data_IF_360262494758
#
_entry.id   IF_360262494758
#
_cell.length_a   1.000
_cell.length_b   1.000
_cell.length_c   1.000
_cell.angle_alpha   90.00
_cell.angle_beta   90.00
_cell.angle_gamma   90.00
#
_symmetry.space_group_name_H-M   'P 1'
#
loop_
_entity.id
_entity.type
_entity.pdbx_description
1 polymer ?
#
# COMPACT_ATOMS: atom_id res chain seq x y z
N UNK A 1 36.48 10.16 12.44
CA UNK A 1 35.70 9.93 11.26
C UNK A 1 34.79 10.81 11.08
N UNK A 2 34.84 11.38 9.69
CA UNK A 2 33.86 12.76 9.32
C UNK A 2 32.76 12.34 8.98
N UNK A 3 32.14 13.05 9.94
CA UNK A 3 30.39 13.03 9.60
C UNK A 3 30.38 13.61 8.37
N UNK A 4 29.84 12.44 7.20
CA UNK A 4 29.22 12.82 5.93
C UNK A 4 27.70 13.62 6.15
N UNK A 5 27.64 14.97 6.73
CA UNK A 5 26.52 15.48 7.15
C UNK A 5 25.75 15.47 6.23
N UNK A 6 24.92 14.36 5.38
CA UNK A 6 24.37 14.79 4.12
C UNK A 6 23.52 16.04 4.30
N UNK A 7 23.24 16.64 2.60
CA UNK A 7 22.33 18.02 3.26
C UNK A 7 20.95 17.58 3.52
N UNK A 8 20.65 18.72 3.75
CA UNK A 8 19.15 18.47 4.69
C UNK A 8 17.99 18.72 3.20
N UNK A 9 17.78 17.62 2.95
CA UNK A 9 16.51 17.18 2.14
C UNK A 9 14.87 17.60 2.87
N UNK A 10 14.55 18.33 2.17
CA UNK A 10 12.90 19.01 2.59
C UNK A 10 11.90 18.03 1.87
N UNK A 11 10.74 18.09 2.69
CA UNK A 11 9.71 17.51 1.90
C UNK A 11 9.50 17.52 0.15
N UNK A 12 9.69 16.53 -0.68
CA UNK A 12 9.62 16.13 -2.14
C UNK A 12 8.30 17.13 -2.80
N UNK A 13 6.92 17.01 -2.38
CA UNK A 13 5.78 17.85 -2.55
C UNK A 13 4.86 17.69 -1.16
N UNK A 14 3.71 18.60 -1.19
CA UNK A 14 3.54 19.65 -0.44
C UNK A 14 1.80 18.20 -0.27
N UNK A 15 1.66 17.59 1.14
CA UNK A 15 0.63 17.06 1.01
C UNK A 15 0.07 17.30 2.51
N UNK A 16 -1.10 16.70 2.52
CA UNK A 16 -1.98 17.36 3.80
C UNK A 16 -1.83 16.89 5.18
N UNK A 17 -1.78 17.73 6.05
CA UNK A 17 -1.51 17.74 6.76
C UNK A 17 0.24 17.45 7.45
N UNK A 18 0.84 18.06 6.67
CA UNK A 18 2.32 18.49 6.71
C UNK A 18 2.71 19.35 7.89
N UNK A 19 2.09 20.10 8.33
CA UNK A 19 2.13 21.05 9.65
C UNK A 19 1.01 20.91 10.46
N UNK A 20 0.88 20.08 10.41
CA UNK A 20 0.04 19.19 12.24
C UNK A 20 -0.07 19.28 13.21
N UNK A 21 -0.27 20.15 14.48
CA UNK A 21 0.73 19.97 15.62
C UNK A 21 -0.06 19.07 16.17
N UNK A 22 0.54 18.40 17.05
CA UNK A 22 0.19 17.56 17.51
C UNK A 22 0.53 17.63 19.24
N UNK A 23 -0.12 17.55 20.39
CA UNK A 23 -0.15 17.86 21.61
C UNK A 23 0.60 16.41 22.15
N UNK A 24 2.13 16.85 23.43
CA UNK A 24 2.44 15.82 23.15
C UNK A 24 2.46 15.54 25.06
N UNK A 25 3.06 14.24 25.45
CA UNK A 25 2.23 13.67 27.06
C UNK A 25 2.95 14.75 28.20
N UNK A 26 3.91 15.14 27.60
CA UNK A 26 4.66 16.42 28.93
C UNK A 26 4.12 17.31 28.77
N UNK A 27 3.32 18.03 28.05
CA UNK A 27 2.32 19.16 27.87
C UNK A 27 3.39 19.50 26.77
N UNK A 28 2.51 21.12 25.90
CA UNK A 28 2.84 21.20 24.26
C UNK A 28 2.79 20.89 23.30
N UNK A 29 2.71 21.49 22.26
CA UNK A 29 2.80 20.28 20.53
C UNK A 29 4.00 20.44 20.11
N UNK A 30 4.05 19.47 18.93
CA UNK A 30 4.70 19.73 17.89
C UNK A 30 4.62 19.53 16.65
N UNK A 31 5.06 19.67 15.38
CA UNK A 31 4.74 19.34 14.28
C UNK A 31 4.72 17.66 14.23
N UNK A 32 3.43 16.96 13.80
CA UNK A 32 3.49 15.89 13.34
C UNK A 32 4.41 15.14 12.59
N UNK A 33 5.65 14.11 12.55
CA UNK A 33 6.32 13.47 11.41
C UNK A 33 5.63 12.13 11.08
N UNK A 34 5.13 11.78 10.12
CA UNK A 34 4.20 10.77 9.34
C UNK A 34 5.39 9.86 9.24
N UNK A 35 5.09 8.49 9.54
CA UNK A 35 5.99 7.51 8.89
C UNK A 35 5.41 6.23 8.68
N UNK A 36 4.15 6.66 8.61
CA UNK A 36 2.84 5.63 8.66
C UNK A 36 2.77 5.26 6.68
N UNK A 37 3.11 6.16 5.92
CA UNK A 37 2.70 5.82 4.57
C UNK A 37 2.67 4.90 4.11
N UNK A 38 3.02 3.84 4.32
CA UNK A 38 2.65 2.34 3.74
C UNK A 38 1.32 2.02 3.86
N UNK A 39 0.79 2.33 5.23
CA UNK A 39 -0.21 2.10 5.14
C UNK A 39 -1.34 2.73 4.78
N UNK A 40 -1.41 4.43 5.15
CA UNK A 40 -2.24 4.96 4.23
C UNK A 40 -1.52 6.49 3.73
N UNK A 41 -1.55 6.98 2.82
CA UNK A 41 -0.53 8.45 2.52
C UNK A 41 -1.68 9.44 2.29
N UNK A 42 -1.69 10.47 3.33
CA UNK A 42 -1.75 11.77 2.85
C UNK A 42 -2.60 12.59 1.69
N UNK A 43 -3.36 13.08 1.45
CA UNK A 43 -3.42 13.17 -0.28
C UNK A 43 -2.29 14.73 -0.46
N UNK A 44 -2.32 14.31 -2.12
CA UNK A 44 -1.69 15.52 -2.42
C UNK A 44 -2.24 16.57 -2.37
N UNK A 45 -1.97 17.94 -2.65
CA UNK A 45 -2.75 19.21 -2.58
C UNK A 45 -3.29 19.07 -4.16
N UNK A 46 -2.74 18.67 -4.84
CA UNK A 46 -3.36 18.52 -6.54
C UNK A 46 -4.94 17.71 -6.41
N UNK A 47 -4.69 16.44 -5.40
CA UNK A 47 -5.92 16.07 -4.87
C UNK A 47 -6.62 16.45 -4.07
N UNK A 48 -6.79 17.22 -3.49
CA UNK A 48 -8.18 17.95 -2.59
C UNK A 48 -8.23 18.81 -4.04
N UNK A 49 -7.55 19.52 -4.54
CA UNK A 49 -8.35 20.61 -5.03
C UNK A 49 -8.82 20.31 -6.52
N UNK A 50 -8.70 18.93 -7.27
CA UNK A 50 -9.11 18.62 -8.23
C UNK A 50 -10.76 18.18 -7.40
N UNK A 51 -10.71 17.45 -6.13
CA UNK A 51 -12.13 17.09 -5.54
C UNK A 51 -13.14 18.44 -5.81
N UNK A 52 -12.42 19.26 -4.93
CA UNK A 52 -13.24 20.93 -4.44
C UNK A 52 -13.87 21.26 -5.69
N UNK A 53 -13.09 21.03 -6.78
CA UNK A 53 -13.33 21.33 -8.28
C UNK A 53 -14.64 20.84 -8.74
N UNK A 54 -14.57 19.19 -8.46
CA UNK A 54 -15.56 18.33 -9.08
C UNK A 54 -16.50 18.56 -8.35
N UNK A 55 -16.62 18.42 -6.84
CA UNK A 55 -17.72 18.54 -6.18
C UNK A 55 -18.52 19.25 -6.34
N UNK A 56 -19.21 20.62 -7.40
CA UNK A 56 -20.51 21.28 -7.69
C UNK A 56 -20.63 20.69 -8.57
N UNK A 57 -19.75 20.08 -9.68
CA UNK A 57 -20.87 18.93 -10.33
C UNK A 57 -20.68 17.32 -10.34
N UNK A 58 -21.14 16.95 -8.98
CA UNK A 58 -21.19 15.27 -8.56
C UNK A 58 -22.35 15.08 -8.65
N UNK A 59 -22.81 14.10 -9.79
CA UNK A 59 -23.83 13.64 -11.00
C UNK A 59 -23.95 12.32 -10.79
N UNK A 60 -24.96 11.41 -11.16
CA UNK A 60 -24.99 10.04 -12.03
C UNK A 60 -23.89 10.30 -12.83
N UNK A 61 -23.70 8.89 -12.59
CA UNK A 61 -22.38 8.08 -13.62
C UNK A 61 -23.29 7.24 -15.09
N UNK A 62 -23.11 7.64 -16.06
CA UNK A 62 -23.79 6.63 -17.39
C UNK A 62 -25.19 6.35 -17.13
N UNK A 63 -25.65 7.43 -17.03
CA UNK A 63 -27.28 7.51 -16.76
C UNK A 63 -28.31 8.36 -16.81
N UNK A 64 -27.95 9.38 -17.07
CA UNK A 64 -28.12 10.31 -17.01
C UNK A 64 -27.73 11.90 -18.28
N UNK A 65 -28.58 12.58 -18.92
CA UNK A 65 -28.77 13.48 -19.98
C UNK A 65 -28.77 14.81 -19.28
N UNK A 66 -28.42 15.31 -17.61
CA UNK A 66 -28.30 16.37 -17.26
C UNK A 66 -26.68 16.48 -17.19
N UNK A 67 -26.12 17.92 -17.34
CA UNK A 67 -25.31 18.65 -17.44
C UNK A 67 -24.46 17.95 -16.46
N UNK A 68 -24.54 17.78 -15.05
CA UNK A 68 -23.60 17.10 -13.95
C UNK A 68 -23.39 15.88 -14.29
N UNK A 69 -24.72 15.36 -14.80
CA UNK A 69 -24.31 13.61 -14.87
C UNK A 69 -23.07 13.25 -15.48
N UNK A 70 -23.44 14.04 -17.21
CA UNK A 70 -22.05 14.52 -18.31
C UNK A 70 -20.74 14.73 -17.85
N UNK A 71 -20.74 16.03 -16.73
CA UNK A 71 -19.61 15.77 -16.44
C UNK A 71 -18.71 14.71 -15.54
N UNK A 72 -19.51 14.51 -14.46
CA UNK A 72 -19.14 12.82 -13.63
C UNK A 72 -18.59 11.94 -14.60
N UNK A 73 -19.47 11.51 -15.89
CA UNK A 73 -19.54 10.47 -16.47
C UNK A 73 -17.78 10.92 -16.94
N UNK A 74 -17.81 11.83 -17.76
CA UNK A 74 -16.71 12.60 -18.51
C UNK A 74 -15.36 12.34 -17.46
N UNK A 75 -15.39 13.02 -16.17
CA UNK A 75 -14.38 12.67 -15.26
C UNK A 75 -14.27 11.42 -15.23
N UNK A 76 -14.83 10.62 -14.63
CA UNK A 76 -14.81 9.02 -14.27
C UNK A 76 -14.20 8.14 -15.25
N UNK A 77 -14.67 8.67 -16.67
CA UNK A 77 -14.11 7.79 -17.85
C UNK A 77 -12.32 8.62 -18.49
N UNK A 78 -12.55 9.68 -18.06
CA UNK A 78 -10.92 10.23 -19.03
C UNK A 78 -9.59 9.33 -17.20
N UNK A 79 -10.42 9.32 -16.09
CA UNK A 79 -10.14 8.85 -15.03
C UNK A 79 -9.32 7.69 -15.60
N UNK A 80 -9.90 7.04 -15.62
CA UNK A 80 -9.75 5.49 -16.68
C UNK A 80 -8.40 5.37 -17.45
N UNK A 81 -8.38 6.16 -18.46
CA UNK A 81 -7.27 6.70 -20.03
C UNK A 81 -6.20 7.12 -18.73
N UNK A 82 -6.09 8.00 -17.84
CA UNK A 82 -5.03 8.72 -17.39
C UNK A 82 -4.85 7.73 -16.25
N UNK A 83 -5.49 6.62 -15.72
CA UNK A 83 -5.00 5.37 -15.38
C UNK A 83 -4.08 3.98 -16.19
N UNK A 84 -4.84 4.43 -17.25
CA UNK A 84 -4.00 3.11 -18.33
C UNK A 84 -2.71 3.69 -18.77
N UNK A 85 -2.43 4.89 -18.56
CA UNK A 85 -1.57 5.93 -18.99
C UNK A 85 -0.36 5.60 -18.28
N UNK A 86 -0.70 5.87 -16.82
CA UNK A 86 0.48 6.29 -15.45
C UNK A 86 0.97 4.90 -15.32
N UNK A 87 0.18 3.52 -15.55
CA UNK A 87 0.86 2.10 -15.46
C UNK A 87 1.28 1.70 -16.64
N UNK A 88 1.13 1.92 -18.44
CA UNK A 88 1.89 1.28 -19.28
C UNK A 88 1.05 1.09 -20.15
N UNK A 89 -0.23 0.86 -19.46
CA UNK A 89 -1.03 -0.30 -20.22
C UNK A 89 -1.03 -0.86 -21.67
N UNK A 90 -1.14 -1.69 -21.67
CA UNK A 90 -1.23 -2.52 -23.34
C UNK A 90 -2.88 -1.64 -23.69
N UNK A 91 -3.37 -1.66 -25.19
CA UNK A 91 -3.92 -0.60 -25.75
C UNK A 91 -5.17 -1.59 -25.75
N UNK A 92 -5.29 -3.26 -25.35
CA UNK A 92 -6.18 -4.38 -25.03
C UNK A 92 -7.13 -4.48 -23.68
N UNK A 93 -5.63 -3.66 -22.94
CA UNK A 93 -6.23 -3.54 -21.31
C UNK A 93 -7.75 -2.83 -20.93
N UNK A 94 -7.83 -3.90 -19.83
CA UNK A 94 -8.90 -3.32 -19.06
C UNK A 94 -8.73 -2.61 -18.03
N UNK A 95 -9.05 -1.29 -17.35
CA UNK A 95 -8.65 -0.65 -16.29
C UNK A 95 -10.35 -0.75 -15.69
N UNK A 96 -10.49 -1.76 -14.03
CA UNK A 96 -11.82 -1.83 -13.39
C UNK A 96 -11.43 -0.73 -11.95
N UNK A 97 -12.60 -0.29 -11.89
CA UNK A 97 -12.55 0.42 -10.60
C UNK A 97 -12.80 -0.32 -9.31
N UNK A 98 -12.43 -0.19 -8.54
CA UNK A 98 -12.15 -1.07 -7.19
C UNK A 98 -12.75 -0.29 -5.89
N UNK A 99 -12.53 -1.13 -4.74
CA UNK A 99 -12.68 -0.38 -3.47
C UNK A 99 -11.16 -0.15 -3.28
N UNK A 100 -10.26 -0.82 -2.81
CA UNK A 100 -8.58 -0.97 -3.10
C UNK A 100 -8.30 -2.60 -3.38
N UNK A 101 -7.06 -2.47 -3.45
CA UNK A 101 -5.92 -3.65 -3.94
C UNK A 101 -6.42 -5.01 -3.11
N UNK A 102 -7.05 -5.16 -1.63
CA UNK A 102 -7.70 -6.49 -1.73
C UNK A 102 -8.92 -7.12 -2.47
N UNK A 103 -9.91 -5.98 -2.75
CA UNK A 103 -11.53 -5.55 -3.81
C UNK A 103 -10.84 -5.92 -4.93
N UNK A 104 -9.66 -5.46 -5.62
CA UNK A 104 -9.20 -5.89 -6.71
C UNK A 104 -8.57 -7.36 -7.28
N UNK A 105 -7.93 -7.80 -6.14
CA UNK A 105 -7.22 -9.32 -6.11
C UNK A 105 -8.41 -10.21 -5.77
N UNK A 106 -9.17 -9.62 -4.99
CA UNK A 106 -10.23 -11.03 -4.78
C UNK A 106 -11.05 -11.15 -6.41
N UNK A 107 -11.63 -9.80 -6.80
CA UNK A 107 -12.30 -9.51 -8.77
C UNK A 107 -11.79 -10.66 -9.22
N UNK A 108 -10.34 -10.25 -9.46
CA UNK A 108 -8.94 -11.10 -10.33
C UNK A 108 -9.44 -12.50 -10.20
N UNK A 109 -9.11 -12.52 -8.35
CA UNK A 109 -9.29 -14.24 -8.15
C UNK A 109 -10.46 -15.22 -8.95
N UNK A 110 -11.84 -13.94 -8.87
CA UNK A 110 -13.06 -15.06 -8.72
C UNK A 110 -12.98 -14.89 -10.66
N UNK A 111 -12.02 -14.32 -11.37
CA UNK A 111 -11.67 -14.98 -12.88
C UNK A 111 -10.70 -15.77 -13.39
N UNK A 112 -9.75 -16.31 -12.14
CA UNK A 112 -8.47 -16.66 -12.62
C UNK A 112 -9.12 -18.57 -13.03
N UNK A 113 -8.84 -18.80 -13.90
CA UNK A 113 -9.38 -20.41 -14.68
C UNK A 113 -8.70 -21.33 -14.09
N UNK A 114 -7.77 -21.11 -13.11
CA UNK A 114 -6.66 -22.37 -12.48
C UNK A 114 -6.15 -22.46 -11.27
N UNK A 115 -5.10 -23.05 -11.24
CA UNK A 115 -4.18 -22.96 -10.09
C UNK A 115 -3.66 -21.47 -10.28
N UNK A 116 -3.11 -20.96 -9.02
CA UNK A 116 -2.38 -19.66 -8.71
C UNK A 116 -1.46 -20.14 -7.47
N UNK A 117 0.19 -19.95 -8.11
CA UNK A 117 1.04 -19.59 -7.35
C UNK A 117 1.70 -18.03 -6.90
N UNK A 118 1.80 -18.63 -4.61
CA UNK A 118 1.97 -17.30 -4.45
C UNK A 118 3.52 -17.49 -3.31
N UNK A 119 3.65 -16.72 -2.84
CA UNK A 119 5.25 -16.42 -2.18
C UNK A 119 4.63 -16.76 -0.61
N UNK A 120 5.39 -17.01 0.26
CA UNK A 120 4.76 -17.06 1.77
C UNK A 120 4.76 -15.62 2.28
N UNK A 121 5.29 -15.37 1.36
CA UNK A 121 5.72 -13.66 2.07
C UNK A 121 4.72 -13.03 2.02
N UNK A 122 3.64 -12.88 1.13
CA UNK A 122 2.35 -11.95 0.48
C UNK A 122 1.76 -11.26 1.62
N UNK A 123 1.51 -10.14 1.27
CA UNK A 123 0.55 -9.34 1.72
C UNK A 123 -1.17 -10.32 2.32
N UNK A 124 -1.33 -10.36 2.91
CA UNK A 124 -3.13 -11.26 3.23
C UNK A 124 -3.84 -10.88 1.55
N UNK A 125 -3.74 -9.96 1.17
CA UNK A 125 -4.22 -9.46 0.20
C UNK A 125 -4.33 -10.39 -0.79
N UNK A 126 -3.05 -10.51 -1.05
CA UNK A 126 -2.58 -11.49 -2.10
C UNK A 126 -2.31 -12.87 -1.70
N UNK A 127 -2.32 -13.29 -0.24
CA UNK A 127 -2.27 -14.58 0.16
C UNK A 127 -3.54 -15.45 -0.32
N UNK A 128 -5.14 -14.67 0.26
CA UNK A 128 -5.89 -15.43 1.04
C UNK A 128 -6.86 -15.73 -0.32
N UNK A 129 -6.95 -14.91 -1.15
CA UNK A 129 -8.22 -14.88 -2.00
C UNK A 129 -8.48 -15.86 -3.11
N UNK A 130 -7.10 -16.60 -3.53
CA UNK A 130 -7.03 -17.58 -4.59
C UNK A 130 -7.59 -19.01 -4.17
N UNK A 131 -8.38 -19.06 -5.07
CA UNK A 131 -9.17 -21.09 -4.34
C UNK A 131 -8.25 -22.05 -4.18
N UNK A 132 -7.46 -22.30 -5.51
CA UNK A 132 -6.44 -23.31 -5.77
C UNK A 132 -5.21 -22.62 -5.58
N UNK A 133 -4.69 -22.30 -4.38
CA UNK A 133 -3.56 -21.49 -4.17
C UNK A 133 -2.22 -22.54 -3.77
N UNK A 134 -1.45 -22.28 -4.50
CA UNK A 134 0.33 -23.18 -4.14
C UNK A 134 0.95 -22.32 -3.26
N UNK A 135 1.54 -22.48 -2.53
CA UNK A 135 2.56 -21.40 -1.88
C UNK A 135 3.81 -21.83 -1.93
N UNK A 136 4.97 -21.46 -2.44
CA UNK A 136 6.19 -21.36 -2.59
C UNK A 136 6.99 -20.67 -1.55
N UNK A 137 7.64 -21.05 -0.36
CA UNK A 137 8.47 -20.63 0.97
C UNK A 137 9.53 -19.73 0.14
N UNK A 138 9.69 -18.71 0.13
CA UNK A 138 11.10 -18.00 -0.18
C UNK A 138 12.60 -18.39 0.41
N UNK A 139 13.25 -18.62 0.03
CA UNK A 139 14.56 -18.30 0.65
C UNK A 139 15.03 -17.44 1.42
N UNK A 140 16.67 -17.53 1.24
CA UNK A 140 17.23 -16.37 1.97
C UNK A 140 17.62 -15.40 1.17
N UNK A 141 17.99 -15.69 -0.02
CA UNK A 141 18.31 -15.13 -1.07
C UNK A 141 17.42 -15.13 -2.31
N UNK A 142 17.53 -13.96 -2.79
CA UNK A 142 15.74 -13.75 -4.12
C UNK A 142 16.41 -14.75 -5.19
N UNK A 143 17.68 -15.36 -5.55
CA UNK A 143 17.68 -15.87 -6.57
C UNK A 143 17.41 -17.42 -6.09
N UNK A 144 17.58 -17.80 -4.72
CA UNK A 144 17.12 -18.92 -4.84
C UNK A 144 15.75 -19.01 -4.49
N UNK A 145 15.15 -17.90 -4.29
CA UNK A 145 13.22 -17.93 -4.63
C UNK A 145 13.17 -18.28 -5.91
N UNK A 146 13.70 -17.14 -6.60
CA UNK A 146 13.11 -17.44 -8.25
C UNK A 146 13.36 -19.19 -8.78
N UNK A 147 14.76 -19.45 -8.12
CA UNK A 147 14.82 -21.35 -8.37
C UNK A 147 13.70 -21.99 -8.02
N UNK A 148 13.07 -21.62 -6.67
CA UNK A 148 12.28 -22.50 -6.41
C UNK A 148 10.93 -22.03 -6.93
N UNK A 149 10.53 -21.09 -7.43
CA UNK A 149 9.50 -20.88 -7.96
C UNK A 149 9.19 -21.68 -9.76
N UNK A 150 10.30 -21.24 -10.03
CA UNK A 150 10.96 -22.18 -11.80
C UNK A 150 10.65 -23.82 -11.34
N UNK A 151 11.02 -23.89 -10.24
CA UNK A 151 10.47 -25.50 -10.20
C UNK A 151 9.30 -26.27 -10.05
N UNK A 152 8.81 -25.38 -9.11
CA UNK A 152 7.19 -25.11 -8.65
C UNK A 152 5.86 -25.37 -9.97
N UNK A 153 6.83 -24.47 -10.64
CA UNK A 153 5.43 -24.01 -12.03
C UNK A 153 6.08 -25.07 -12.95
N UNK A 154 7.64 -26.05 -12.82
CA UNK A 154 7.67 -26.84 -13.87
C UNK A 154 7.13 -27.80 -13.21
N UNK A 155 6.86 -28.33 -12.12
CA UNK A 155 6.29 -29.33 -11.89
C UNK A 155 4.39 -30.11 -12.07
N UNK A 156 4.25 -28.64 -11.96
CA UNK A 156 2.63 -28.48 -12.09
C UNK A 156 1.96 -27.13 -12.68
N UNK A 157 1.89 -27.18 -13.93
CA UNK A 157 1.16 -25.89 -14.88
C UNK A 157 0.31 -24.79 -13.43
N UNK A 158 0.34 -23.71 -13.78
CA UNK A 158 -0.46 -22.59 -13.20
C UNK A 158 -1.41 -21.73 -14.22
N UNK A 159 -2.10 -21.25 -13.77
CA UNK A 159 -2.89 -19.92 -14.82
C UNK A 159 -2.15 -18.62 -14.19
N UNK A 160 -1.33 -18.73 -12.97
CA UNK A 160 -1.31 -17.16 -12.23
C UNK A 160 -0.21 -17.90 -11.32
N UNK A 161 0.58 -16.89 -11.90
CA UNK A 161 1.87 -16.14 -10.65
C UNK A 161 1.28 -15.42 -9.88
N UNK A 162 0.98 -14.60 -9.09
CA UNK A 162 0.58 -13.39 -8.52
C UNK A 162 1.72 -13.16 -6.63
N UNK A 163 2.56 -12.31 -7.28
CA UNK A 163 3.45 -11.93 -6.53
C UNK A 163 3.23 -9.87 -5.95
N UNK A 164 3.64 -9.94 -4.58
CA UNK A 164 4.03 -8.52 -4.55
C UNK A 164 5.17 -7.52 -5.30
N UNK A 165 4.82 -6.46 -5.95
CA UNK A 165 6.02 -6.20 -6.50
C UNK A 165 6.96 -5.24 -5.64
N UNK A 166 6.66 -4.80 -4.10
CA UNK A 166 7.68 -4.38 -3.34
C UNK A 166 6.67 -5.26 -1.35
N UNK A 167 7.53 -5.44 -1.19
CA UNK A 167 7.07 -6.03 0.30
C UNK A 167 6.63 -4.99 0.96
N UNK A 168 5.40 -5.22 1.81
CA UNK A 168 4.51 -4.26 2.64
C UNK A 168 5.48 -4.25 4.26
N UNK A 169 6.13 -5.13 4.57
CA UNK A 169 7.29 -5.23 5.50
C UNK A 169 8.32 -4.82 5.33
N UNK A 170 9.63 -5.16 4.33
CA UNK A 170 11.05 -5.26 4.42
C UNK A 170 11.08 -4.14 3.09
N UNK A 171 9.94 -3.30 2.44
CA UNK A 171 10.00 -2.76 1.43
C UNK A 171 10.99 -2.86 0.20
N UNK A 172 11.44 -4.66 0.28
CA UNK A 172 12.43 -5.25 -0.67
C UNK A 172 11.29 -5.48 -1.94
N UNK A 173 11.93 -4.71 -3.15
CA UNK A 173 11.39 -4.92 -4.97
C UNK A 173 11.78 -5.92 -5.69
N UNK A 174 10.68 -6.86 -5.70
CA UNK A 174 11.36 -8.23 -6.82
C UNK A 174 11.43 -7.66 -8.58
N UNK A 175 12.19 -8.39 -8.98
CA UNK A 175 12.62 -8.16 -10.52
C UNK A 175 11.28 -8.80 -11.09
N UNK A 176 9.97 -7.63 -11.24
CA UNK A 176 9.07 -8.40 -11.79
C UNK A 176 9.44 -8.79 -13.46
N UNK A 177 10.00 -8.26 -14.05
CA UNK A 177 9.88 -8.93 -15.50
C UNK A 177 10.76 -9.78 -15.91
N UNK A 178 11.97 -10.53 -14.82
CA UNK A 178 12.01 -12.07 -14.90
C UNK A 178 11.33 -12.65 -14.51
N UNK A 179 10.43 -11.95 -13.04
CA UNK A 179 9.50 -13.14 -13.11
C UNK A 179 8.30 -13.04 -13.88
N UNK A 180 7.62 -12.39 -14.60
CA UNK A 180 7.51 -12.34 -15.71
C UNK A 180 7.34 -13.65 -17.10
N UNK A 181 8.82 -13.22 -17.29
CA UNK A 181 9.44 -14.03 -18.33
C UNK A 181 9.43 -15.32 -17.75
N UNK A 182 9.69 -15.85 -16.16
CA UNK A 182 9.07 -17.21 -15.68
C UNK A 182 7.94 -17.10 -15.59
N UNK A 183 6.47 -16.95 -15.38
CA UNK A 183 5.46 -17.36 -15.46
C UNK A 183 5.49 -17.30 -16.87
N UNK A 184 5.45 -16.70 -17.73
CA UNK A 184 5.20 -17.04 -19.47
C UNK A 184 5.54 -18.32 -20.21
N UNK A 185 6.73 -18.51 -19.70
CA UNK A 185 8.04 -19.85 -19.91
C UNK A 185 7.03 -21.24 -19.41
N UNK A 186 6.68 -20.37 -18.28
CA UNK A 186 5.45 -22.20 -17.94
C UNK A 186 4.47 -22.10 -18.18
N UNK A 187 3.60 -21.03 -19.31
CA UNK A 187 2.20 -20.73 -19.43
C UNK A 187 1.56 -20.43 -18.71
N UNK A 188 2.08 -19.89 -17.93
CA UNK A 188 1.27 -18.87 -16.74
C UNK A 188 1.19 -17.62 -16.95
N UNK A 189 0.40 -16.94 -16.83
CA UNK A 189 0.30 -15.02 -16.29
C UNK A 189 0.85 -14.97 -15.33
N UNK A 190 1.02 -13.78 -15.40
CA UNK A 190 1.52 -12.96 -13.98
C UNK A 190 0.71 -11.46 -13.28
N UNK A 191 0.69 -11.30 -12.10
CA UNK A 191 -0.67 -10.73 -11.53
C UNK A 191 0.70 -9.96 -10.38
N UNK A 192 0.72 -8.63 -10.30
CA UNK A 192 1.74 -7.85 -9.57
C UNK A 192 0.70 -6.94 -8.13
N UNK A 193 0.78 -7.31 -6.84
CA UNK A 193 -0.03 -6.67 -6.25
C UNK A 193 1.33 -5.48 -6.51
N UNK A 194 0.92 -4.31 -6.66
CA UNK A 194 1.26 -3.23 -6.93
C UNK A 194 0.98 -1.95 -5.95
N UNK A 195 0.27 -2.82 -4.70
CA UNK A 195 0.37 -1.47 -3.65
C UNK A 195 0.84 -0.83 -3.22
N UNK A 196 2.58 -1.34 -3.04
CA UNK A 196 3.49 -1.05 -2.40
C UNK A 196 4.53 -0.36 -3.66
N UNK A 197 4.65 -0.80 -4.76
CA UNK A 197 5.53 -1.05 -5.58
C UNK A 197 5.10 0.56 -6.32
N UNK A 198 3.57 1.01 -6.73
CA UNK A 198 2.91 2.13 -7.38
C UNK A 198 3.19 3.17 -7.11
N UNK A 199 3.23 3.42 -5.59
CA UNK A 199 3.58 4.32 -5.25
C UNK A 199 5.17 5.40 -4.79
N UNK A 200 5.93 4.27 -5.23
CA UNK A 200 7.41 4.76 -4.99
C UNK A 200 8.23 4.60 -6.56
N UNK A 201 7.46 3.48 -7.59
CA UNK A 201 8.32 3.47 -8.75
C UNK A 201 7.74 3.34 -9.95
N UNK A 202 7.93 3.97 -10.85
CA UNK A 202 7.21 4.23 -12.35
C UNK A 202 6.89 2.95 -12.70
N UNK A 203 5.64 2.54 -13.00
CA UNK A 203 6.00 0.99 -13.83
C UNK A 203 4.96 1.34 -15.28
N UNK A 204 5.61 0.06 -15.84
CA UNK A 204 5.24 0.45 -17.47
C UNK A 204 4.71 -1.73 -17.75
N UNK A 205 3.71 -1.59 -17.48
CA UNK A 205 2.94 -2.98 -17.54
C UNK A 205 3.62 -3.84 -18.78
N UNK A 206 3.47 -2.81 -19.52
CA UNK A 206 3.32 -3.65 -21.36
C UNK A 206 5.26 -3.47 -21.33
N UNK A 207 6.07 -3.05 -20.65
CA UNK A 207 7.71 -3.20 -21.14
C UNK A 207 7.69 -4.48 -20.56
N UNK A 208 6.75 -4.03 -19.15
CA UNK A 208 7.68 -5.15 -17.87
C UNK A 208 6.83 -7.19 -18.12
N UNK A 209 6.34 -7.03 -19.06
CA UNK A 209 5.33 -7.92 -19.39
C UNK A 209 4.13 -8.36 -18.54
N UNK A 210 3.78 -7.65 -17.79
CA UNK A 210 2.68 -7.66 -16.41
C UNK A 210 1.53 -7.94 -17.02
N UNK A 211 0.80 -9.40 -17.00
CA UNK A 211 -0.48 -9.18 -17.61
C UNK A 211 -1.96 -8.61 -16.58
N UNK A 212 -1.88 -8.61 -14.87
CA UNK A 212 -2.56 -7.94 -14.45
C UNK A 212 -2.32 -7.07 -13.03
N UNK A 213 -2.32 -6.07 -12.84
CA UNK A 213 -1.55 -5.03 -11.81
C UNK A 213 -2.89 -4.64 -10.89
N UNK A 214 -2.82 -4.46 -9.47
CA UNK A 214 -3.39 -4.32 -8.68
C UNK A 214 -2.96 -3.28 -7.84
N UNK A 215 -3.84 -2.45 -7.61
CA UNK A 215 -3.12 -1.27 -6.23
C UNK A 215 -4.21 -0.31 -5.60
N UNK A 216 -4.04 0.36 -4.84
CA UNK A 216 -4.54 1.32 -3.98
C UNK A 216 -4.29 3.11 -4.27
N UNK A 217 -5.58 3.65 -4.31
CA UNK A 217 -5.25 5.00 -4.47
C UNK A 217 -4.80 5.36 -2.82
N UNK A 218 -5.29 5.23 -2.00
CA UNK A 218 -4.72 5.51 -0.33
C UNK A 218 -3.53 5.53 -0.47
N UNK A 219 -3.20 4.74 -0.89
CA UNK A 219 -1.33 4.66 -0.65
C UNK A 219 -1.08 5.22 -1.74
N UNK A 220 -1.27 5.90 -3.06
CA UNK A 220 -0.96 6.40 -4.34
C UNK A 220 -1.21 8.22 -3.87
N UNK A 221 -1.68 8.48 -2.46
CA UNK A 221 -1.71 10.04 -1.99
C UNK A 221 -3.08 10.40 -2.40
N UNK A 222 -4.20 9.22 -2.56
CA UNK A 222 -5.59 9.73 -2.91
C UNK A 222 -6.46 8.75 -2.08
N UNK A 223 -6.68 8.94 -0.77
CA UNK A 223 -7.38 8.53 0.37
C UNK A 223 -8.65 8.52 0.11
N UNK A 224 -9.52 8.70 -1.08
CA UNK A 224 -10.91 8.72 -1.05
C UNK A 224 -11.47 7.13 -1.35
N UNK A 225 -10.91 6.21 -1.30
CA UNK A 225 -11.22 4.96 -1.53
C UNK A 225 -11.76 4.00 -2.40
N UNK A 226 -10.52 4.70 -3.63
CA UNK A 226 -10.43 3.90 -4.84
C UNK A 226 -9.66 3.12 -5.16
N UNK A 227 -9.65 1.73 -5.95
CA UNK A 227 -8.61 0.79 -6.24
C UNK A 227 -8.86 0.48 -7.72
N UNK A 228 -7.64 -0.33 -8.19
CA UNK A 228 -7.74 -0.34 -9.36
C UNK A 228 -7.20 -2.07 -9.44
N UNK A 229 -7.80 -2.50 -10.80
CA UNK A 229 -7.09 -4.04 -11.54
C UNK A 229 -7.25 -3.41 -12.76
N UNK A 230 -5.95 -3.72 -13.71
CA UNK A 230 -5.59 -3.30 -15.01
C UNK A 230 -5.15 -4.54 -15.29
N UNK A 231 -5.75 -4.85 -16.89
CA UNK A 231 -4.89 -5.97 -17.25
C UNK A 231 -5.92 -7.00 -17.96
N UNK A 232 -5.35 -7.98 -18.79
CA UNK A 232 -6.03 -8.65 -19.84
C UNK A 232 -7.30 -8.86 -19.84
N UNK A 233 -8.10 -8.57 -21.03
CA UNK A 233 -9.77 -8.76 -20.69
C UNK A 233 -9.96 -10.11 -20.76
N UNK A 234 -9.87 -11.19 -21.32
CA UNK A 234 -10.69 -12.27 -21.81
C UNK A 234 -10.97 -12.95 -20.67
N UNK A 235 -10.04 -12.94 -19.45
CA UNK A 235 -10.64 -13.90 -18.46
C UNK A 235 -12.08 -13.02 -17.29
N UNK A 236 -11.46 -11.56 -17.45
CA UNK A 236 -12.43 -10.41 -16.63
C UNK A 236 -13.96 -10.27 -17.80
N UNK A 237 -13.94 -11.29 -18.71
CA UNK A 237 -15.02 -11.03 -19.71
C UNK A 237 -15.75 -12.56 -19.16
N UNK A 238 -14.73 -13.48 -19.02
CA UNK A 238 -15.19 -14.42 -19.13
C UNK A 238 -15.82 -15.07 -17.26
N UNK A 239 -15.13 -14.31 -16.19
CA UNK A 239 -15.62 -14.68 -14.98
C UNK A 239 -16.88 -13.98 -14.62
N UNK A 240 -17.22 -14.46 -13.89
CA UNK A 240 -19.02 -13.69 -13.23
C UNK A 240 -18.61 -12.50 -12.61
N UNK A 241 -19.70 -11.84 -12.50
CA UNK A 241 -19.31 -9.94 -12.24
C UNK A 241 -18.88 -10.38 -11.08
N UNK A 242 -18.04 -9.31 -10.49
CA UNK A 242 -17.57 -9.04 -8.97
C UNK A 242 -18.89 -8.61 -7.98
N UNK A 243 -19.73 -8.09 -8.52
CA UNK A 243 -21.45 -7.31 -8.15
C UNK A 243 -21.97 -7.69 -9.15
N UNK A 244 -23.36 -8.62 -8.72
CA UNK A 244 -24.25 -8.51 -9.69
C UNK A 244 -25.44 -7.18 -9.02
N UNK A 245 -25.42 -6.13 -10.24
CA UNK A 245 -26.26 -5.42 -10.04
C UNK A 245 -26.60 -4.18 -11.50
N UNK A 246 -27.11 -2.97 -11.56
CA UNK A 246 -27.27 -2.82 -12.42
C UNK A 246 -26.04 -1.28 -12.71
N UNK A 247 -25.94 -1.31 -14.14
CA UNK A 247 -24.89 -1.20 -14.82
C UNK A 247 -23.65 -1.57 -14.94
N UNK A 248 -23.98 -3.45 -14.88
CA UNK A 248 -23.18 -4.73 -15.37
C UNK A 248 -23.73 -5.03 -16.01
N UNK A 249 -25.10 -4.89 -16.83
CA UNK A 249 -25.61 -5.77 -17.40
C UNK A 249 -25.97 -4.94 -18.72
N UNK A 250 -26.02 -5.95 -19.53
CA UNK A 250 -27.13 -5.15 -21.45
C UNK A 250 -27.96 -5.22 -21.01
N UNK A 251 -29.31 -6.49 -20.71
CA UNK A 251 -30.63 -6.84 -20.61
C UNK A 251 -30.49 -7.69 -19.49
N UNK A 252 -31.65 -7.48 -18.62
CA UNK A 252 -32.16 -8.61 -17.72
C UNK A 252 -33.71 -8.44 -17.86
N UNK A 253 -34.00 -10.19 -18.06
CA UNK A 253 -35.30 -10.72 -17.66
C UNK A 253 -35.63 -11.45 -16.40
N UNK A 254 -36.79 -11.73 -16.03
CA UNK A 254 -37.06 -12.98 -14.99
C UNK A 254 -35.98 -14.22 -14.99
N UNK A 255 -35.78 -14.99 -16.11
CA UNK A 255 -35.58 -16.10 -16.43
C UNK A 255 -34.02 -15.91 -16.74
N UNK A 256 -33.46 -14.57 -17.52
CA UNK A 256 -32.38 -14.72 -18.52
C UNK A 256 -31.63 -13.20 -18.03
N UNK A 257 -30.53 -13.23 -17.84
CA UNK A 257 -29.42 -11.92 -18.19
C UNK A 257 -28.46 -11.97 -18.08
N UNK A 258 -28.12 -10.88 -19.41
CA UNK A 258 -26.51 -10.92 -20.78
C UNK A 258 -26.32 -9.38 -19.61
N UNK A 259 -25.05 -10.07 -19.26
CA UNK A 259 -23.96 -9.25 -18.44
C UNK A 259 -23.14 -8.18 -19.55
N UNK A 260 -22.86 -7.15 -19.37
CA UNK A 260 -21.79 -6.40 -20.00
C UNK A 260 -20.63 -6.85 -19.93
N UNK A 261 -19.62 -6.64 -20.98
CA UNK A 261 -18.15 -6.69 -20.96
C UNK A 261 -17.39 -6.14 -19.76
N UNK A 262 -16.84 -6.21 -19.23
CA UNK A 262 -15.16 -5.39 -18.48
C UNK A 262 -14.97 -4.23 -19.45
N UNK A 263 -15.12 -2.86 -18.52
CA UNK A 263 -15.04 -2.86 -16.97
C UNK A 263 -16.51 -3.02 -16.67
N UNK A 264 -17.52 -2.59 -16.96
CA UNK A 264 -18.93 -2.36 -16.63
C UNK A 264 -19.73 -4.01 -16.48
N UNK A 265 -19.02 -4.92 -16.26
CA UNK A 265 -19.46 -6.14 -16.04
C UNK A 265 -18.80 -6.44 -14.23
N UNK A 266 -17.89 -5.56 -13.73
CA UNK A 266 -17.21 -5.90 -12.66
C UNK A 266 -17.57 -4.43 -11.35
N UNK A 267 -17.82 -3.07 -12.40
CA UNK A 267 -18.69 -2.02 -11.62
C UNK A 267 -20.34 -1.66 -11.20
N UNK A 268 -20.61 -2.76 -11.07
CA UNK A 268 -21.64 -2.48 -10.48
C UNK A 268 -22.30 -1.85 -9.68
N UNK A 269 -23.90 -0.62 -9.69
CA UNK A 269 -24.25 -0.20 -8.83
C UNK A 269 -23.76 1.49 -9.17
N UNK A 270 -24.08 2.40 -8.39
CA UNK A 270 -23.08 3.94 -8.58
C UNK A 270 -21.46 3.77 -8.11
N UNK A 271 -20.76 3.99 -9.11
CA UNK A 271 -19.21 4.22 -9.00
C UNK A 271 -19.01 5.53 -8.03
N UNK A 272 -17.85 5.32 -7.25
CA UNK A 272 -16.85 6.18 -6.45
C UNK A 272 -16.15 7.01 -7.03
N UNK A 273 -17.14 8.26 -8.03
CA UNK A 273 -16.64 9.15 -9.16
C UNK A 273 -16.00 10.02 -8.40
N UNK A 274 -15.94 10.64 -7.38
CA UNK A 274 -14.62 11.58 -6.19
C UNK A 274 -13.27 10.89 -6.14
N UNK A 275 -13.59 9.39 -5.67
CA UNK A 275 -12.50 8.71 -5.19
C UNK A 275 -11.40 8.41 -6.42
N UNK A 276 -12.27 7.94 -7.81
CA UNK A 276 -11.53 7.71 -9.28
C UNK A 276 -11.37 8.77 -9.60
N UNK A 277 -11.86 10.10 -9.38
CA UNK A 277 -11.07 11.33 -9.81
C UNK A 277 -9.86 11.43 -8.96
N UNK A 278 -10.35 11.62 -7.69
CA UNK A 278 -8.53 11.77 -6.57
C UNK A 278 -7.89 11.00 -7.01
N UNK A 279 -7.89 9.74 -7.54
CA UNK A 279 -6.88 8.86 -8.09
C UNK A 279 -6.16 8.82 -9.29
N UNK A 280 -6.85 9.76 -10.18
CA UNK A 280 -6.18 10.16 -11.41
C UNK A 280 -5.67 11.52 -11.19
N UNK A 281 -6.45 12.34 -10.28
CA UNK A 281 -4.99 13.77 -10.15
C UNK A 281 -3.80 13.08 -9.46
N UNK A 282 -3.65 12.00 -8.52
CA UNK A 282 -2.42 11.58 -8.22
C UNK A 282 -1.70 11.01 -9.25
N UNK A 283 -2.41 10.07 -9.95
CA UNK A 283 -2.04 10.12 -11.59
C UNK A 283 -0.93 10.62 -11.59
N UNK A 284 -1.66 11.42 -12.23
CA UNK A 284 -1.38 13.23 -13.16
C UNK A 284 0.02 13.88 -12.65
N UNK A 285 -0.09 14.00 -11.23
CA UNK A 285 0.47 14.49 -9.98
C UNK A 285 1.79 14.19 -10.01
N UNK A 286 1.84 12.60 -9.96
CA UNK A 286 2.92 11.89 -9.75
C UNK A 286 3.68 11.82 -10.85
N UNK A 287 3.19 11.81 -12.26
CA UNK A 287 3.41 11.54 -13.25
C UNK A 287 4.21 12.60 -13.70
N UNK A 288 3.87 13.85 -13.36
CA UNK A 288 4.45 15.26 -13.30
C UNK A 288 5.78 15.67 -12.45
N UNK A 289 5.97 14.72 -11.92
CA UNK A 289 7.75 14.44 -11.03
C UNK A 289 8.74 13.88 -12.16
N UNK A 290 10.21 14.66 -11.75
CA UNK A 290 11.18 14.02 -12.38
C UNK A 290 11.58 12.33 -12.12
N UNK A 291 11.65 11.04 -12.41
CA UNK A 291 11.94 10.08 -11.30
C UNK A 291 13.24 9.92 -11.00
N UNK A 292 13.89 10.87 -11.26
CA UNK A 292 15.34 10.40 -11.06
C UNK A 292 15.44 11.36 -9.39
N UNK A 293 14.47 12.67 -9.57
CA UNK A 293 15.02 13.12 -8.40
C UNK A 293 13.72 12.88 -7.45
N UNK A 294 12.75 11.87 -7.95
CA UNK A 294 11.71 11.19 -7.05
C UNK A 294 12.62 10.10 -6.11
N UNK A 295 13.16 9.06 -7.35
CA UNK A 295 14.08 8.29 -6.40
C UNK A 295 15.25 9.05 -5.74
N UNK A 296 16.23 10.15 -5.89
CA UNK A 296 16.91 10.54 -4.88
C UNK A 296 16.60 10.74 -4.08
N UNK A 297 15.09 11.55 -3.61
CA UNK A 297 14.88 12.27 -2.52
C UNK A 297 14.51 10.85 -1.47
N UNK A 298 13.53 9.49 -2.18
CA UNK A 298 13.46 8.35 -1.47
C UNK A 298 14.48 7.64 -0.63
N UNK A 299 15.59 7.90 -1.43
CA UNK A 299 16.95 7.03 -1.77
C UNK A 299 17.58 7.56 -0.69
N UNK A 300 17.67 9.29 -0.36
CA UNK A 300 18.81 9.93 0.65
C UNK A 300 17.59 9.65 2.14
N UNK A 301 16.45 9.81 2.25
CA UNK A 301 15.93 9.76 3.39
C UNK A 301 16.16 8.03 3.92
N UNK A 302 15.64 7.13 2.97
CA UNK A 302 15.30 5.48 3.34
C UNK A 302 16.92 5.02 4.05
N UNK A 303 18.06 5.57 3.20
CA UNK A 303 19.49 5.07 3.47
C UNK A 303 20.04 5.97 4.85
N UNK A 304 19.77 7.16 4.59
CA UNK A 304 19.56 7.76 6.46
C UNK A 304 19.08 7.20 7.49
N UNK A 305 17.65 6.68 7.12
CA UNK A 305 16.98 5.99 8.49
C UNK A 305 17.43 4.73 8.79
N UNK A 306 18.44 3.83 8.02
CA UNK A 306 18.20 2.65 7.88
C UNK A 306 19.79 2.50 8.33
N UNK A 307 21.16 3.61 7.85
CA UNK A 307 21.74 4.23 8.89
C UNK A 307 21.84 4.31 10.48
N UNK A 308 20.91 5.44 10.03
CA UNK A 308 20.72 6.03 11.63
C UNK A 308 20.19 4.68 13.04
N UNK A 309 19.01 3.76 12.18
CA UNK A 309 18.64 2.46 13.30
C UNK A 309 19.67 1.53 13.57
N UNK A 310 20.28 1.10 11.97
CA UNK A 310 21.90 0.44 12.13
C UNK A 310 22.76 0.69 12.82
N UNK A 311 22.99 1.74 13.71
CA UNK A 311 23.75 2.22 14.40
C UNK A 311 23.31 2.61 16.32
N UNK A 312 22.40 1.71 16.52
CA UNK A 312 21.83 1.84 17.87
C UNK A 312 21.67 0.65 18.19
N UNK A 313 22.37 0.26 19.41
CA UNK A 313 22.65 -1.17 19.42
C UNK A 313 20.98 -1.76 20.49
N UNK A 314 20.68 -2.74 19.84
CA UNK A 314 19.38 -3.71 20.09
C UNK A 314 18.38 -3.28 19.42
N UNK A 315 19.01 -2.39 18.17
CA UNK A 315 17.36 -2.30 17.27
C UNK A 315 18.23 -3.54 15.84
N UNK A 316 16.93 -3.66 15.66
CA UNK A 316 17.14 -4.81 14.37
C UNK A 316 16.07 -4.93 13.16
N UNK A 317 17.02 -4.61 12.02
CA UNK A 317 16.26 -4.20 10.59
C UNK A 317 16.05 -5.70 9.91
N UNK A 318 14.92 -5.54 10.09
CA UNK A 318 14.09 -7.01 8.96
C UNK A 318 14.61 -6.80 7.73
N UNK A 319 15.05 -7.90 7.07
CA UNK A 319 14.63 -8.31 5.70
C UNK A 319 14.66 -10.24 5.25
N UNK A 320 14.14 -9.92 3.99
CA UNK A 320 13.85 -11.51 3.47
C UNK A 320 15.09 -12.04 2.27
N UNK A 321 15.59 -10.98 1.88
CA UNK A 321 16.58 -11.56 0.96
C UNK A 321 18.37 -10.69 1.24
N UNK A 322 19.07 -11.27 1.39
CA UNK A 322 20.30 -10.82 1.62
C UNK A 322 20.90 -10.43 0.08
N UNK A 323 20.54 -10.27 -1.04
CA UNK A 323 20.81 -10.07 -2.32
C UNK A 323 19.84 -9.20 -2.96
N UNK A 324 18.71 -8.80 -2.36
CA UNK A 324 17.77 -7.90 -2.96
C UNK A 324 18.30 -6.36 -3.58
N UNK A 325 17.74 -6.25 -4.43
CA UNK A 325 18.90 -5.01 -5.72
C UNK A 325 18.32 -4.02 -5.17
N UNK A 326 17.04 -3.90 -4.67
CA UNK A 326 16.30 -2.30 -4.54
C UNK A 326 15.17 -2.88 -3.11
N UNK A 327 15.34 -1.10 -2.45
CA UNK A 327 14.01 -1.32 -1.51
C UNK A 327 13.82 0.07 -1.46
N UNK A 328 12.17 0.18 -1.52
CA UNK A 328 10.89 1.13 -1.74
C UNK A 328 11.54 1.89 0.06
N UNK A 329 10.80 2.84 0.10
CA UNK A 329 10.73 4.07 1.27
C UNK A 329 10.07 2.87 3.10
N UNK A 330 10.67 1.73 3.28
CA UNK A 330 9.86 1.28 4.14
C UNK A 330 11.22 0.45 4.74
N UNK A 331 10.92 1.24 6.01
CA UNK A 331 12.11 0.24 6.93
C UNK A 331 11.41 -0.45 8.14
N UNK A 332 11.65 -1.73 8.27
CA UNK A 332 10.79 -2.28 9.46
C UNK A 332 11.34 -2.86 10.49
N UNK A 333 11.78 -2.59 11.37
CA UNK A 333 12.80 -3.44 12.44
C UNK A 333 12.09 -3.45 14.27
N UNK A 334 13.03 -4.36 14.66
CA UNK A 334 12.68 -4.15 16.28
C UNK A 334 13.64 -3.76 17.11
N UNK A 335 12.98 -3.45 18.31
CA UNK A 335 13.97 -2.77 19.70
C UNK A 335 13.80 -4.13 20.65
N UNK A 336 15.45 -4.36 21.09
CA UNK A 336 15.19 -5.70 21.85
C UNK A 336 14.79 -5.06 23.22
N UNK A 337 14.13 -6.19 24.13
CA UNK A 337 13.48 -6.23 25.00
C UNK A 337 12.43 -5.22 25.10
N UNK A 338 11.78 -4.63 23.85
CA UNK A 338 10.24 -3.84 23.98
C UNK A 338 9.59 -4.47 23.05
N UNK A 339 8.28 -4.28 23.24
CA UNK A 339 7.03 -4.50 22.75
C UNK A 339 6.66 -3.99 21.46
N UNK A 340 6.56 -3.91 20.09
CA UNK A 340 6.36 -3.16 19.30
C UNK A 340 5.17 -1.91 19.40
N UNK A 341 4.24 -1.99 20.06
CA UNK A 341 3.33 -1.36 20.57
C UNK A 341 3.66 -0.44 21.31
N UNK A 342 4.34 -0.75 22.52
CA UNK A 342 5.24 0.35 23.34
C UNK A 342 6.22 1.43 22.77
N UNK A 343 7.02 0.89 21.44
CA UNK A 343 7.62 1.33 21.32
C UNK A 343 6.43 2.66 19.95
N UNK A 344 5.85 1.98 19.17
CA UNK A 344 4.86 3.09 18.80
C UNK A 344 4.28 4.20 19.90
N UNK A 345 4.08 3.84 20.59
CA UNK A 345 3.30 4.33 21.91
C UNK A 345 3.98 5.67 22.29
N UNK A 346 5.07 5.15 22.39
CA UNK A 346 6.09 6.18 22.81
C UNK A 346 6.65 7.48 22.16
N UNK A 347 6.94 6.50 20.72
CA UNK A 347 7.47 7.96 19.81
C UNK A 347 5.90 8.75 19.51
N UNK A 348 4.78 8.55 19.60
CA UNK A 348 3.69 9.01 19.39
C UNK A 348 3.46 10.12 20.36
N UNK A 349 3.86 9.24 21.84
CA UNK A 349 2.90 10.49 22.74
C UNK A 349 4.38 11.17 23.28
N UNK A 350 5.67 10.94 23.10
CA UNK A 350 6.46 11.78 23.72
C UNK A 350 7.30 12.70 22.38
N UNK A 351 7.12 12.31 21.24
CA UNK A 351 8.08 12.76 20.22
C UNK A 351 6.81 13.23 18.92
N UNK A 352 5.34 12.96 18.94
CA UNK A 352 4.55 13.33 17.80
C UNK A 352 5.10 12.77 16.59
N UNK A 353 5.60 11.31 16.71
CA UNK A 353 6.32 10.43 15.68
C UNK A 353 5.08 9.42 15.70
N UNK A 354 4.49 8.95 13.77
CA UNK A 354 3.71 8.29 14.12
C UNK A 354 4.27 7.20 13.00
N UNK A 355 4.41 5.71 13.76
CA UNK A 355 5.06 4.91 12.72
C UNK A 355 3.82 3.31 12.79
N UNK A 356 3.49 2.48 12.16
CA UNK A 356 3.01 1.37 12.08
C UNK A 356 3.91 0.19 13.09
N UNK A 357 2.87 -0.38 14.21
CA UNK A 357 3.89 -1.16 14.69
C UNK A 357 2.35 -2.36 14.72
N UNK A 358 2.94 -3.79 14.86
CA UNK A 358 1.88 -5.23 14.85
C UNK A 358 2.95 -6.07 13.67
N UNK A 359 1.85 -6.80 13.22
CA UNK A 359 1.80 -7.71 12.21
C UNK A 359 1.54 -7.28 10.52
N UNK A 360 1.71 -6.54 9.86
CA UNK A 360 1.22 -5.27 8.93
C UNK A 360 0.64 -6.63 7.95
N UNK A 361 -0.41 -7.10 8.50
CA UNK A 361 -1.17 -8.17 7.67
C UNK A 361 -0.44 -9.14 6.62
N UNK A 362 1.05 -9.38 7.07
CA UNK A 362 1.90 -10.44 6.68
C UNK A 362 1.96 -11.29 7.78
N UNK A 363 1.24 -12.13 8.99
CA UNK A 363 1.74 -13.19 9.76
C UNK A 363 2.80 -14.23 9.75
N UNK A 364 2.31 -14.57 8.12
CA UNK A 364 3.62 -15.83 8.05
C UNK A 364 5.02 -14.98 7.75
N UNK A 365 5.20 -14.06 6.83
CA UNK A 365 6.54 -13.82 6.53
C UNK A 365 7.11 -13.17 8.07
N UNK A 366 6.73 -12.14 8.72
CA UNK A 366 7.09 -11.71 10.45
C UNK A 366 7.16 -13.22 11.61
N UNK A 367 6.78 -14.74 10.97
CA UNK A 367 6.52 -15.50 11.94
C UNK A 367 8.28 -16.03 11.58
N UNK A 368 8.04 -16.53 10.02
CA UNK A 368 9.55 -16.68 9.61
C UNK A 368 10.78 -16.05 9.61
N UNK A 369 10.30 -14.47 10.01
CA UNK A 369 11.50 -13.52 10.25
C UNK A 369 12.23 -13.75 11.43
N UNK A 370 11.25 -14.60 12.42
CA UNK A 370 11.40 -14.56 13.89
C UNK A 370 10.37 -13.68 14.93
N UNK A 371 9.54 -13.02 14.47
CA UNK A 371 9.06 -11.85 14.83
C UNK A 371 7.44 -12.07 15.10
N UNK A 372 7.01 -13.53 15.53
CA UNK A 372 5.52 -13.69 15.61
C UNK A 372 4.88 -13.16 16.51
N UNK A 373 5.19 -11.92 17.17
CA UNK A 373 4.35 -10.55 17.72
C UNK A 373 4.32 -9.30 17.13
N UNK A 374 5.92 -9.24 16.41
CA UNK A 374 5.38 -8.13 15.09
C UNK A 374 6.72 -7.18 15.04
N UNK A 375 6.54 -6.10 14.57
CA UNK A 375 7.55 -5.11 14.89
C UNK A 375 7.24 -3.81 14.98
N UNK A 376 8.14 -2.97 14.27
CA UNK A 376 7.56 -1.52 13.93
C UNK A 376 8.28 -1.23 12.53
N UNK A 377 6.99 -0.60 12.17
CA UNK A 377 7.64 -0.05 10.57
C UNK A 377 7.42 1.48 10.28
N UNK A 378 8.45 1.74 10.10
CA UNK A 378 8.81 3.20 9.62
C UNK A 378 8.84 3.01 8.04
N UNK A 379 7.76 4.07 7.34
CA UNK A 379 7.71 4.33 5.51
C UNK A 379 7.41 6.23 5.40
N UNK A 380 8.66 6.61 4.55
CA UNK A 380 8.52 7.79 4.18
C UNK A 380 7.74 7.17 3.02
N UNK A 381 7.55 9.27 2.39
CA UNK A 381 6.66 9.41 1.40
C UNK A 381 6.88 10.74 0.98
N UNK A 382 6.12 11.14 0.14
CA UNK A 382 6.46 12.64 -0.54
C UNK A 382 6.66 13.86 0.53
N UNK A 383 5.85 13.46 2.12
CA UNK A 383 6.07 14.98 2.63
C UNK A 383 6.91 14.68 3.83
N UNK A 384 7.80 13.21 3.67
CA UNK A 384 8.75 13.12 4.72
C UNK A 384 10.04 14.21 4.39
N UNK A 385 11.19 14.56 5.41
CA UNK A 385 11.97 15.33 5.62
C UNK A 385 13.19 14.68 6.35
N UNK A 386 14.29 14.98 5.87
CA UNK A 386 15.45 14.69 6.87
C UNK A 386 15.61 14.61 8.23
N UNK A 387 14.39 16.16 8.80
CA UNK A 387 14.24 16.16 10.14
C UNK A 387 13.40 15.10 10.71
N UNK A 388 12.58 14.79 10.33
CA UNK A 388 11.53 13.99 10.61
C UNK A 388 12.83 12.88 10.54
N UNK A 389 13.19 11.95 10.12
CA UNK A 389 14.25 11.05 10.53
C UNK A 389 15.33 11.37 11.11
N UNK A 390 16.06 12.21 10.74
CA UNK A 390 16.92 12.48 12.41
C UNK A 390 16.08 12.27 13.84
N UNK A 391 14.91 13.00 14.23
CA UNK A 391 14.04 13.07 14.97
C UNK A 391 13.84 11.63 15.67
N UNK A 392 13.31 10.88 14.46
CA UNK A 392 13.05 9.39 14.93
C UNK A 392 14.20 8.64 14.93
N UNK A 393 14.93 8.57 14.62
CA UNK A 393 16.63 8.27 15.09
C UNK A 393 17.09 8.72 16.52
N UNK A 394 16.93 10.05 16.73
CA UNK A 394 17.53 10.38 18.15
C UNK A 394 16.31 10.08 19.22
N UNK A 395 14.94 9.85 18.91
CA UNK A 395 13.78 9.46 19.61
C UNK A 395 14.26 8.14 20.21
N UNK A 396 14.74 7.04 19.28
CA UNK A 396 14.91 5.50 19.08
C UNK A 396 16.53 5.57 20.17
N UNK A 397 17.00 6.78 20.16
CA UNK A 397 18.50 6.58 20.38
C UNK A 397 18.19 6.57 21.83
N UNK A 398 17.32 7.61 22.42
CA UNK A 398 16.95 7.86 23.75
C UNK A 398 16.03 6.92 24.43
N UNK A 399 14.96 6.38 23.86
CA UNK A 399 14.65 5.01 24.06
C UNK A 399 15.09 4.03 24.64
N UNK A 400 16.48 3.55 23.80
CA UNK A 400 17.10 2.42 24.06
C UNK A 400 18.47 2.72 24.88
N UNK A 401 18.87 4.05 25.16
CA UNK A 401 19.66 4.44 26.24
C UNK A 401 19.06 4.66 27.29
N UNK A 402 17.66 5.82 27.77
CA UNK A 402 17.14 5.55 29.16
C UNK A 402 15.72 5.20 29.35
N UNK A 403 15.50 4.78 28.48
CA UNK A 403 13.49 4.13 28.18
C UNK A 403 13.25 5.58 27.95
N UNK A 404 11.46 4.99 28.19
CA UNK A 404 11.02 6.07 27.95
C UNK A 404 10.52 7.19 29.23
N UNK A 405 10.24 8.23 29.43
CA UNK A 405 10.09 9.68 30.38
C UNK A 405 8.61 9.04 30.73
N UNK A 406 7.63 8.61 30.28
CA UNK A 406 6.29 8.02 30.36
C UNK A 406 5.97 7.01 30.98
N UNK A 407 5.08 6.54 31.73
CA UNK A 407 4.78 5.00 31.98
C UNK A 407 3.61 4.46 30.82
N UNK A 408 3.49 3.45 30.32
CA UNK A 408 2.70 2.57 29.10
C UNK A 408 2.45 2.39 30.03
N UNK A 409 1.55 1.40 29.74
CA UNK A 409 0.65 0.26 29.42
C UNK A 409 -0.12 -0.08 28.20
N UNK A 410 -0.54 -1.47 28.58
CA UNK A 410 -1.52 -2.19 27.53
C UNK A 410 -2.85 -2.18 28.02
N UNK A 411 -3.52 -2.42 27.20
CA UNK A 411 -5.33 -1.96 27.71
C UNK A 411 -6.03 -2.37 25.74
N UNK A 412 -6.44 -3.83 26.17
CA UNK A 412 -7.31 -4.25 25.07
C UNK A 412 -6.56 -4.50 23.65
N UNK A 413 -5.52 -4.69 23.69
CA UNK A 413 -3.91 -5.14 22.74
C UNK A 413 -3.22 -3.75 22.29
N UNK A 414 -3.76 -2.01 23.09
CA UNK A 414 -3.70 -1.01 22.10
C UNK A 414 -2.35 -0.10 23.92
N UNK A 415 -1.22 -0.14 23.71
CA UNK A 415 -0.31 0.39 24.29
C UNK A 415 -0.64 1.95 24.78
N UNK A 416 -0.43 2.25 25.74
CA UNK A 416 -1.32 4.01 25.63
C UNK A 416 -0.20 4.18 26.72
N UNK A 417 -0.19 5.78 27.07
CA UNK A 417 0.53 6.56 28.07
C UNK A 417 -0.47 6.72 28.62
N UNK A 418 0.12 6.21 30.58
CA UNK A 418 -0.75 6.26 31.31
C UNK A 418 -0.13 7.46 32.64
N UNK A 419 -0.93 8.40 32.84
CA UNK A 419 -2.68 9.15 32.06
C UNK A 419 -2.02 9.42 31.22
N UNK A 420 -3.11 9.77 30.55
CA UNK A 420 -2.91 10.18 28.75
C UNK A 420 -3.90 11.34 29.13
N UNK A 421 -2.74 12.44 29.22
CA UNK A 421 -3.55 13.82 29.23
C UNK A 421 -3.74 14.56 27.88
N UNK A 422 -3.32 13.89 26.58
CA UNK A 422 -3.40 14.84 25.47
C UNK A 422 -5.26 14.71 24.98
N UNK A 423 -5.55 15.84 24.50
CA UNK A 423 -6.72 16.14 23.96
C UNK A 423 -7.01 15.39 22.76
N UNK A 424 -7.85 14.54 22.29
CA UNK A 424 -8.54 14.76 21.27
C UNK A 424 -9.61 15.25 20.33
N UNK A 425 -9.24 16.30 19.22
CA UNK A 425 -10.14 16.58 18.36
C UNK A 425 -11.86 16.31 18.90
N UNK A 426 -12.49 17.21 18.69
CA UNK A 426 -13.99 16.91 18.33
C UNK A 426 -14.64 16.05 17.77
N UNK A 427 -14.29 15.86 16.26
CA UNK A 427 -13.86 15.39 15.01
C UNK A 427 -13.95 13.58 15.95
N UNK A 428 -13.12 13.65 16.57
CA UNK A 428 -12.70 11.75 16.99
C UNK A 428 -13.54 11.71 18.91
N UNK A 429 -14.28 12.54 18.82
CA UNK A 429 -15.08 12.71 20.18
C UNK A 429 -16.03 10.78 20.24
N UNK A 430 -15.30 10.35 21.08
CA UNK A 430 -15.82 8.99 21.74
C UNK A 430 -15.18 7.83 21.48
N UNK A 431 -13.90 7.77 19.97
CA UNK A 431 -13.22 6.98 19.77
C UNK A 431 -12.34 6.32 20.79
N UNK A 432 -12.18 6.54 21.99
CA UNK A 432 -11.40 6.10 22.64
C UNK A 432 -11.87 4.71 23.43
N UNK A 433 -11.31 3.86 23.30
CA UNK A 433 -11.29 2.03 23.40
C UNK A 433 -11.92 1.35 22.23
N UNK A 434 -12.05 1.64 20.88
CA UNK A 434 -11.50 0.66 20.01
C UNK A 434 -10.95 -0.33 19.84
N UNK A 435 -10.92 -1.30 20.01
CA UNK A 435 -9.61 -2.77 20.05
C UNK A 435 -9.59 -2.73 18.71
N UNK A 436 -8.04 -3.19 19.05
CA UNK A 436 -7.09 -3.86 17.93
C UNK A 436 -8.11 -4.88 16.88
N UNK A 437 -8.68 -4.75 16.08
CA UNK A 437 -8.78 -5.97 14.86
C UNK A 437 -8.07 -7.37 15.04
N UNK A 438 -6.53 -6.84 15.22
CA UNK A 438 -5.46 -7.93 15.27
C UNK A 438 -4.72 -8.91 16.57
N UNK A 439 -5.61 -8.48 17.47
CA UNK A 439 -5.54 -8.94 18.95
C UNK A 439 -6.07 -10.17 18.48
N UNK A 440 -5.43 -11.51 19.58
CA UNK A 440 -5.76 -12.51 19.45
C UNK A 440 -6.92 -12.67 20.42
N UNK A 441 -8.40 -12.95 20.13
CA UNK A 441 -9.70 -13.34 20.92
C UNK A 441 -8.78 -14.49 21.73
N UNK A 442 -8.96 -14.55 23.08
CA UNK A 442 -8.50 -15.80 23.76
C UNK A 442 -9.47 -16.91 23.46
N UNK A 443 -9.34 -17.62 22.96
CA UNK A 443 -10.23 -18.66 22.83
C UNK A 443 -9.28 -20.25 22.79
#
# INVERSE_FOLDING_TARGET
>A
MTSVLSRPCAPFAPVSGTDLQVPLVQGGTCTYANFDYAASAPALAAVTDRIAELLPFYSSVHRGAGYASRVSTAAYEKARVTVADFVGAQKDSVVVFTRNTTDSLNLLAACVPGDTVVLDIEHHANLLPWRDRRVVVAASTLAETIDRLDAELAVKPAALLAITGASNVTGEVLPIAELAALAHRHGARIAVDGAQLVPHRRIDIAALGVDYLAFSGHKLYAPFGAGVLVGARDWLDAGEPHLAGGGAVRSVSIDHTEWAPAPQRHEAGTPNVLGVAALAAACEAIAGFDDAELQAHEHELSSRLRAGLAALDGVELLQVWADAPDTVGIVTFTVAGRDPGEVAAYLSAEHGIGVRDGKFCAHPLLRRLGHADGAVRASIGLGSSSADVDRLVDALAALVESGPNWHYAEDAGWWNPVPDPRPFPDLADGAAGVGSPCTPSDG
#
